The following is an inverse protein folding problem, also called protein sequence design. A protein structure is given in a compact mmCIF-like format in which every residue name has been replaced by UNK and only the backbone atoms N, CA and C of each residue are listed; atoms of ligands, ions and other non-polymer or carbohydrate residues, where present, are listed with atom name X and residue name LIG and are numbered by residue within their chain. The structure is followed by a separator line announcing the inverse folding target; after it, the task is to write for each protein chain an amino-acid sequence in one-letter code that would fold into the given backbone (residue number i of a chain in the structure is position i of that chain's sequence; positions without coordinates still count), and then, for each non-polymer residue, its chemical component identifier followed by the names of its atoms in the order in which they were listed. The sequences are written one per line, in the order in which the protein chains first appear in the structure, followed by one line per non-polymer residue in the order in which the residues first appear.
data_IF_611274098059
#
_entry.id   IF_611274098059
#
_cell.length_a   1.000
_cell.length_b   1.000
_cell.length_c   1.000
_cell.angle_alpha   90.00
_cell.angle_beta   90.00
_cell.angle_gamma   90.00
#
_symmetry.space_group_name_H-M   'P 1'
#
loop_
_entity.id
_entity.type
_entity.pdbx_description
1 polymer ?
#
# COMPACT_ATOMS: atom_id res chain seq x y z
N UNK A 1 24.18 -9.38 -6.73
CA UNK A 1 23.25 -8.40 -7.28
C UNK A 1 23.80 -7.19 -7.48
N UNK A 2 23.70 -6.09 -8.63
CA UNK A 2 24.10 -5.05 -9.48
C UNK A 2 23.59 -3.96 -8.20
N UNK A 3 24.58 -3.20 -7.73
CA UNK A 3 24.02 -2.04 -7.08
C UNK A 3 22.76 -0.97 -7.12
N UNK A 4 22.57 -0.72 -8.06
CA UNK A 4 20.96 -0.23 -8.69
C UNK A 4 20.07 -0.89 -8.06
N UNK A 5 19.95 -2.57 -8.72
CA UNK A 5 19.01 -2.99 -8.36
C UNK A 5 18.79 -3.47 -6.91
N UNK A 6 19.67 -3.48 -6.40
CA UNK A 6 19.84 -3.57 -4.55
C UNK A 6 19.16 -2.38 -3.71
N UNK A 7 19.51 -1.40 -4.62
CA UNK A 7 18.82 0.28 -3.99
C UNK A 7 17.34 0.80 -5.07
N UNK A 8 17.01 -0.42 -5.91
CA UNK A 8 15.90 -0.27 -6.22
C UNK A 8 15.12 -1.51 -5.17
N UNK A 9 15.01 -2.45 -5.39
CA UNK A 9 14.67 -3.71 -4.04
C UNK A 9 13.96 -3.23 -2.67
N UNK A 10 15.30 -2.30 -2.54
CA UNK A 10 15.01 -1.82 -1.34
C UNK A 10 14.27 -0.39 -1.09
N UNK A 11 13.92 0.50 -2.00
CA UNK A 11 12.93 1.42 -2.25
C UNK A 11 11.70 0.80 -2.16
N UNK A 12 11.61 -0.15 -3.05
CA UNK A 12 9.97 -0.66 -3.19
C UNK A 12 9.60 -1.65 -1.73
N UNK A 13 11.17 -2.10 -0.91
CA UNK A 13 10.59 -2.77 0.30
C UNK A 13 9.75 -1.67 0.69
N UNK A 14 10.58 -0.84 1.10
CA UNK A 14 10.31 1.02 2.16
C UNK A 14 8.89 1.21 1.77
N UNK A 15 8.39 1.03 0.33
CA UNK A 15 7.47 1.65 0.14
C UNK A 15 6.03 0.72 0.47
N UNK A 16 6.56 -0.96 0.20
CA UNK A 16 5.68 -1.62 1.02
C UNK A 16 5.54 -1.66 2.22
N UNK A 17 6.06 -1.55 2.90
CA UNK A 17 6.37 -1.62 4.41
C UNK A 17 5.34 -0.48 5.12
N UNK A 18 5.85 1.13 4.46
CA UNK A 18 5.11 1.87 4.72
C UNK A 18 3.53 1.77 4.43
N UNK A 19 3.37 1.90 3.34
CA UNK A 19 1.88 2.06 2.55
C UNK A 19 1.47 0.75 4.01
N UNK A 20 1.22 -0.19 3.83
CA UNK A 20 1.14 -1.41 4.96
C UNK A 20 0.58 -1.00 6.13
N UNK A 21 2.03 -0.47 6.82
CA UNK A 21 1.38 0.56 8.40
C UNK A 21 0.91 1.29 7.88
N UNK A 22 0.50 2.42 7.17
CA UNK A 22 -0.31 4.20 7.33
C UNK A 22 -1.22 2.95 6.92
N UNK A 23 -1.80 2.21 5.87
CA UNK A 23 -3.12 1.32 5.92
C UNK A 23 -3.47 0.84 6.93
N UNK A 24 -2.96 0.00 7.85
CA UNK A 24 -3.18 -0.65 9.24
C UNK A 24 -3.94 0.26 10.05
N UNK A 25 -3.07 1.53 10.26
CA UNK A 25 -3.15 2.39 10.90
C UNK A 25 -4.35 3.24 10.77
N UNK A 26 -4.83 3.44 9.34
CA UNK A 26 -5.93 4.31 9.07
C UNK A 26 -7.32 3.56 8.97
N UNK A 27 -6.85 2.17 8.68
CA UNK A 27 -8.40 0.73 8.65
C UNK A 27 -8.57 1.05 10.71
N UNK A 28 -7.80 1.11 11.43
CA UNK A 28 -7.55 1.00 12.68
C UNK A 28 -8.87 2.02 13.02
N UNK A 29 -8.58 3.31 12.81
CA UNK A 29 -8.72 4.49 13.48
C UNK A 29 -10.39 4.88 12.47
N UNK A 30 -10.76 4.01 11.29
CA UNK A 30 -12.24 4.00 10.68
C UNK A 30 -12.87 3.20 11.37
N UNK A 31 -12.10 1.93 11.58
CA UNK A 31 -12.87 0.61 12.14
C UNK A 31 -13.35 0.86 13.73
N UNK A 32 -12.85 1.49 14.17
CA UNK A 32 -12.91 2.39 15.78
C UNK A 32 -14.10 3.34 15.62
N UNK A 33 -14.14 4.09 14.57
CA UNK A 33 -15.23 5.13 14.69
C UNK A 33 -16.46 4.30 13.75
N UNK A 34 -16.54 3.43 12.92
CA UNK A 34 -17.53 2.70 12.85
C UNK A 34 -18.13 1.89 13.78
N UNK A 35 -17.45 0.74 14.58
CA UNK A 35 -18.13 0.56 15.41
C UNK A 35 -19.11 1.06 16.69
N UNK A 36 -18.55 2.59 16.89
CA UNK A 36 -19.07 3.48 17.31
C UNK A 36 -20.10 4.31 16.81
N UNK A 37 -20.44 4.17 15.88
CA UNK A 37 -21.71 4.69 14.57
C UNK A 37 -22.93 3.34 14.70
N UNK A 38 -22.10 1.80 14.21
CA UNK A 38 -22.93 1.17 14.52
C UNK A 38 -23.64 0.94 15.47
N UNK A 39 -23.58 1.40 17.17
CA UNK A 39 -24.42 1.50 18.12
C UNK A 39 -25.62 2.34 18.36
N UNK A 40 -25.33 3.41 17.22
CA UNK A 40 -26.24 4.02 17.05
C UNK A 40 -27.67 3.74 15.77
N UNK A 41 -26.83 3.40 14.58
CA UNK A 41 -27.12 2.58 14.01
C UNK A 41 -27.19 1.98 12.75
N UNK A 42 -27.69 0.62 12.96
CA UNK A 42 -26.97 -0.41 12.77
C UNK A 42 -27.70 -1.09 11.45
N UNK A 43 -28.52 -0.39 10.78
CA UNK A 43 -28.82 -0.54 9.19
C UNK A 43 -27.78 -0.56 8.42
N UNK A 44 -26.77 0.19 8.94
CA UNK A 44 -25.83 1.44 7.95
C UNK A 44 -24.60 0.66 7.82
N UNK A 45 -24.89 -0.92 8.49
CA UNK A 45 -23.31 -1.77 8.13
C UNK A 45 -22.76 -1.94 7.02
N UNK A 46 -23.33 -2.06 6.06
CA UNK A 46 -22.51 -2.13 4.86
C UNK A 46 -21.75 -0.80 4.31
N UNK A 47 -22.40 0.46 4.42
CA UNK A 47 -21.71 1.31 4.21
C UNK A 47 -20.29 2.09 5.27
N UNK A 48 -20.69 1.30 6.38
CA UNK A 48 -19.77 1.40 7.52
C UNK A 48 -18.51 0.47 7.41
N UNK A 49 -18.86 -0.56 6.86
CA UNK A 49 -17.74 -1.32 6.48
C UNK A 49 -16.84 -1.16 5.34
N UNK A 50 -17.93 -0.71 3.99
CA UNK A 50 -16.88 0.15 2.86
C UNK A 50 -15.85 1.21 3.31
N UNK A 51 -16.77 1.84 3.74
CA UNK A 51 -16.00 3.59 4.58
C UNK A 51 -14.76 3.14 5.34
N UNK A 52 -14.50 1.92 6.14
CA UNK A 52 -13.65 1.35 6.74
C UNK A 52 -12.54 0.44 6.00
N UNK A 53 -12.98 0.03 4.93
CA UNK A 53 -11.98 -0.77 3.82
C UNK A 53 -10.97 0.17 3.04
N UNK A 54 -11.69 1.81 3.24
CA UNK A 54 -10.90 2.39 2.05
C UNK A 54 -9.31 3.13 2.14
N UNK A 55 -9.07 2.74 3.73
CA UNK A 55 -7.23 3.27 3.86
C UNK A 55 -6.93 1.98 3.56
N UNK A 56 -7.61 0.81 3.95
CA UNK A 56 -6.80 -0.77 3.74
C UNK A 56 -6.30 -0.48 1.98
N UNK A 57 -6.98 0.30 1.18
CA UNK A 57 -6.34 0.37 -0.58
C UNK A 57 -4.87 0.64 -0.14
N UNK A 58 -4.41 1.93 0.82
CA UNK A 58 -3.13 1.99 0.60
C UNK A 58 -1.97 1.02 0.59
N UNK A 59 -2.13 -0.36 1.39
CA UNK A 59 -2.06 -1.22 1.09
C UNK A 59 -1.46 -1.90 -0.28
N UNK A 60 -2.85 -2.28 -0.72
CA UNK A 60 -2.92 -2.30 -2.53
C UNK A 60 -2.04 -1.99 -2.70
N UNK A 61 -2.18 -0.17 -2.55
CA UNK A 61 -1.42 0.58 -3.88
C UNK A 61 -0.08 0.33 -3.71
N UNK A 62 0.64 0.48 -2.77
CA UNK A 62 2.18 -0.07 -2.20
C UNK A 62 2.57 -1.53 -3.04
N UNK A 63 1.27 -2.41 -2.80
CA UNK A 63 1.66 -4.09 -3.76
C UNK A 63 1.99 -3.69 -5.42
N UNK A 64 0.43 -2.85 -5.65
CA UNK A 64 0.18 -2.38 -6.62
C UNK A 64 1.69 -1.87 -7.86
N UNK A 65 2.17 -1.18 -7.07
CA UNK A 65 3.41 -0.08 -7.24
C UNK A 65 4.44 -1.31 -7.49
N UNK A 66 5.09 -2.19 -6.65
CA UNK A 66 6.00 -3.47 -6.74
C UNK A 66 5.36 -3.89 -8.29
N UNK A 67 4.06 -4.50 -8.45
CA UNK A 67 3.99 -4.73 -9.89
C UNK A 67 3.76 -3.93 -11.35
N UNK A 68 4.21 -2.70 -10.59
CA UNK A 68 4.66 -1.93 -11.90
C UNK A 68 5.37 -1.85 -12.25
N UNK A 69 6.54 -1.90 -10.97
CA UNK A 69 7.85 -1.58 -11.52
C UNK A 69 8.59 -3.09 -12.52
N UNK A 70 8.07 -4.23 -11.59
CA UNK A 70 8.34 -5.40 -12.72
C UNK A 70 7.70 -5.63 -13.44
N UNK A 71 6.42 -5.61 -13.79
CA UNK A 71 5.76 -6.31 -14.76
C UNK A 71 4.77 -5.04 -15.84
N UNK A 72 5.07 -4.16 -15.57
CA UNK A 72 4.42 -3.05 -16.42
C UNK A 72 5.28 -1.81 -17.00
N UNK A 73 6.42 -1.86 -16.46
CA UNK A 73 7.62 -0.94 -16.62
C UNK A 73 9.03 -1.99 -16.53
N UNK A 74 8.93 -2.90 -16.54
CA UNK A 74 9.84 -4.25 -16.24
C UNK A 74 11.65 -3.55 -15.99
N UNK A 75 11.62 -2.74 -15.34
CA UNK A 75 12.97 -2.21 -14.97
C UNK A 75 13.34 -2.51 -13.75
N UNK A 76 13.12 -3.48 -13.53
CA UNK A 76 13.71 -4.46 -12.40
C UNK A 76 14.50 -5.60 -13.00
N UNK A 77 15.57 -5.58 -13.57
CA UNK A 77 16.38 -6.21 -14.21
C UNK A 77 17.84 -5.55 -13.85
N UNK A 78 18.82 -6.66 -14.25
CA UNK A 78 20.17 -6.56 -14.07
C UNK A 78 20.96 -4.66 -14.87
N UNK A 79 20.45 -4.81 -15.63
CA UNK A 79 20.53 -3.65 -16.57
C UNK A 79 20.13 -2.36 -15.94
N UNK A 80 19.34 -2.07 -15.10
CA UNK A 80 18.56 -0.67 -14.13
C UNK A 80 19.62 0.39 -14.25
N UNK A 81 19.13 1.29 -14.92
CA UNK A 81 19.88 2.51 -15.12
C UNK A 81 20.05 3.52 -13.43
N UNK A 82 20.88 3.81 -12.58
CA UNK A 82 21.03 4.78 -11.38
C UNK A 82 19.73 5.39 -11.44
N UNK A 83 19.37 6.12 -12.32
CA UNK A 83 18.44 7.10 -12.37
C UNK A 83 16.89 6.65 -12.39
N UNK A 84 16.75 5.65 -13.03
CA UNK A 84 15.63 4.04 -13.04
C UNK A 84 15.39 3.77 -11.14
N UNK A 85 16.79 3.63 -10.78
CA UNK A 85 16.51 3.22 -9.34
C UNK A 85 16.79 3.75 -8.19
N UNK A 86 16.61 4.88 -8.48
CA UNK A 86 16.32 6.14 -7.93
C UNK A 86 14.58 6.67 -7.63
N UNK A 87 13.98 6.20 -8.70
CA UNK A 87 12.52 6.88 -9.18
C UNK A 87 11.85 6.02 -8.20
#
# INVERSE_FOLDING_TARGET
MDINLLLAYLGIGIMIALSGVGSAYGVTIAGNATIGALKKDSSKFGNFLVLTALPGTQGLYGFAGYFMFQNIFGVLTPEITSIQAAA
#
